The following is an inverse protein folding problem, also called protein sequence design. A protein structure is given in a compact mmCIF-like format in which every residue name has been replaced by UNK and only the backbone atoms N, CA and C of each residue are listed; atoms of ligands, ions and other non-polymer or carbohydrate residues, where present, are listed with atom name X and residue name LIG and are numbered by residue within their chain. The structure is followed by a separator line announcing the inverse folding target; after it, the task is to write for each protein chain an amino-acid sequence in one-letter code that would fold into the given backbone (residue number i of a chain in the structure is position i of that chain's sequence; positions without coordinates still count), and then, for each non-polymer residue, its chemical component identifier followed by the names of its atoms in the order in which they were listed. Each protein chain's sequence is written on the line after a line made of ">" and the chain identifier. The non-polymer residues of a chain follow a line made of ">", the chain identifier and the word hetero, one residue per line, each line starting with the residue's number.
data_IF_737965148678
#
_entry.id   IF_737965148678
#
_cell.length_a   1.000
_cell.length_b   1.000
_cell.length_c   1.000
_cell.angle_alpha   90.00
_cell.angle_beta   90.00
_cell.angle_gamma   90.00
#
_symmetry.space_group_name_H-M   'P 1'
#
loop_
_entity.id
_entity.type
_entity.pdbx_description
1 polymer ?
#
# COMPACT_ATOMS: atom_id res chain seq x y z
N UNK A 1 -37.60 1.14 4.22
CA UNK A 1 -37.22 0.82 5.27
C UNK A 1 -35.52 1.03 4.93
N UNK A 2 -35.11 0.84 3.79
CA UNK A 2 -33.77 0.77 3.24
C UNK A 2 -33.25 2.19 3.45
N UNK A 3 -34.30 3.29 3.11
CA UNK A 3 -33.31 4.77 3.24
C UNK A 3 -33.52 5.24 4.56
N UNK A 4 -33.91 4.35 5.86
CA UNK A 4 -34.04 4.94 7.45
C UNK A 4 -32.70 4.41 8.05
N UNK A 5 -32.32 3.23 7.73
CA UNK A 5 -31.01 2.45 8.21
C UNK A 5 -29.71 3.21 7.61
N UNK A 6 -29.65 3.64 6.19
CA UNK A 6 -28.45 4.80 5.66
C UNK A 6 -28.19 5.86 6.34
N UNK A 7 -29.27 6.57 6.91
CA UNK A 7 -29.18 7.81 7.49
C UNK A 7 -28.08 7.42 8.66
N UNK A 8 -27.71 6.42 9.58
CA UNK A 8 -27.19 5.83 10.78
C UNK A 8 -25.33 5.44 10.50
N UNK A 9 -25.25 4.89 8.90
CA UNK A 9 -23.98 4.58 8.49
C UNK A 9 -23.14 5.32 8.57
N UNK A 10 -22.11 5.09 9.10
CA UNK A 10 -20.77 6.16 9.78
C UNK A 10 -19.41 6.28 8.31
N UNK A 11 -19.36 7.17 8.22
CA UNK A 11 -18.33 7.64 7.64
C UNK A 11 -17.05 6.52 7.24
N UNK A 12 -16.43 5.90 8.58
CA UNK A 12 -15.87 4.66 8.49
C UNK A 12 -16.31 3.45 7.96
N UNK A 13 -17.77 3.41 8.25
CA UNK A 13 -18.74 2.29 8.01
C UNK A 13 -19.18 1.77 6.14
N UNK A 14 -18.75 3.26 5.65
CA UNK A 14 -19.04 3.56 4.39
C UNK A 14 -18.07 3.53 3.35
N UNK A 15 -16.78 3.35 4.13
CA UNK A 15 -15.82 2.77 3.35
C UNK A 15 -14.94 1.41 3.17
N UNK A 16 -15.87 1.26 4.53
CA UNK A 16 -15.64 -0.51 4.63
C UNK A 16 -16.14 -1.30 3.84
N UNK A 17 -17.77 -1.04 3.69
CA UNK A 17 -18.54 -1.26 2.65
C UNK A 17 -18.19 -1.28 1.19
N UNK A 18 -17.72 -0.18 1.27
CA UNK A 18 -16.97 0.15 -0.23
C UNK A 18 -16.08 -0.26 -1.08
N UNK A 19 -15.62 -1.02 0.36
CA UNK A 19 -14.38 -1.87 -0.47
C UNK A 19 -14.76 -3.34 -0.18
N UNK A 20 -15.50 -4.11 0.63
CA UNK A 20 -16.31 -5.50 0.67
C UNK A 20 -17.02 -5.26 -0.53
N UNK A 21 -17.72 -4.67 -1.22
CA UNK A 21 -18.47 -4.82 -2.50
C UNK A 21 -17.85 -4.55 -3.32
N UNK A 22 -16.42 -3.76 -3.75
CA UNK A 22 -15.81 -3.60 -4.68
C UNK A 22 -14.76 -4.96 -5.20
N UNK A 23 -14.73 -5.65 -4.11
CA UNK A 23 -13.48 -6.90 -3.81
C UNK A 23 -14.83 -8.18 -4.45
N UNK A 24 -15.88 -7.89 -3.73
CA UNK A 24 -16.98 -9.06 -4.24
C UNK A 24 -17.28 -8.98 -5.58
N UNK A 25 -17.40 -8.08 -6.10
CA UNK A 25 -18.12 -7.78 -7.10
C UNK A 25 -16.76 -7.66 -8.52
N UNK A 26 -15.67 -7.31 -8.08
CA UNK A 26 -13.94 -7.96 -8.78
C UNK A 26 -14.23 -9.63 -9.14
N UNK A 27 -14.32 -10.29 -7.40
CA UNK A 27 -13.98 -11.84 -7.21
C UNK A 27 -15.46 -12.45 -8.39
N UNK A 28 -16.46 -11.96 -8.64
CA UNK A 28 -17.56 -12.54 -9.01
C UNK A 28 -17.06 -12.41 -10.66
N UNK A 29 -16.34 -11.23 -11.18
CA UNK A 29 -15.77 -10.78 -12.40
C UNK A 29 -14.42 -11.70 -13.14
N UNK A 30 -13.82 -12.24 -12.21
CA UNK A 30 -12.86 -13.16 -11.50
C UNK A 30 -13.21 -14.55 -12.19
N UNK A 31 -14.51 -14.72 -11.74
CA UNK A 31 -14.96 -16.33 -11.50
C UNK A 31 -15.73 -16.36 -13.26
N UNK A 32 -15.81 -15.41 -13.92
CA UNK A 32 -16.31 -16.02 -14.94
C UNK A 32 -15.24 -16.77 -16.11
N UNK A 33 -15.81 -17.46 -17.01
CA UNK A 33 -14.69 -18.30 -17.34
C UNK A 33 -14.33 -17.82 -18.53
N UNK A 34 -14.41 -16.51 -19.22
CA UNK A 34 -13.19 -15.58 -20.04
C UNK A 34 -12.56 -14.70 -19.30
N UNK A 35 -12.38 -14.50 -17.94
CA UNK A 35 -11.04 -14.19 -16.86
C UNK A 35 -10.15 -15.00 -17.28
N UNK A 36 -9.98 -16.42 -17.19
CA UNK A 36 -9.04 -17.37 -17.08
C UNK A 36 -8.20 -17.44 -18.78
N UNK A 37 -7.22 -17.66 -19.15
CA UNK A 37 -7.03 -18.57 -19.98
C UNK A 37 -7.28 -20.26 -20.51
N UNK A 38 -7.82 -20.57 -19.54
CA UNK A 38 -8.15 -22.36 -19.79
C UNK A 38 -9.67 -21.73 -19.67
N UNK A 39 -10.21 -21.06 -19.87
CA UNK A 39 -12.11 -20.67 -19.91
C UNK A 39 -12.48 -21.27 -19.16
N UNK A 40 -12.22 -21.82 -18.24
CA UNK A 40 -12.68 -22.28 -16.67
C UNK A 40 -13.82 -21.42 -15.88
N UNK A 41 -13.02 -20.19 -15.98
CA UNK A 41 -13.05 -19.42 -14.94
C UNK A 41 -12.59 -19.72 -13.55
N UNK A 42 -11.45 -18.75 -12.75
CA UNK A 42 -11.46 -18.94 -11.47
C UNK A 42 -12.26 -19.66 -10.33
N UNK A 43 -11.89 -20.79 -9.35
CA UNK A 43 -12.19 -21.02 -7.77
C UNK A 43 -12.57 -19.68 -7.29
N UNK A 44 -13.91 -19.87 -6.40
CA UNK A 44 -14.23 -18.36 -5.69
C UNK A 44 -12.99 -17.99 -4.70
N UNK A 45 -12.47 -19.07 -3.90
CA UNK A 45 -11.46 -18.60 -3.58
C UNK A 45 -10.30 -17.89 -3.42
N UNK A 46 -10.05 -18.57 -5.39
CA UNK A 46 -8.89 -17.38 -5.67
C UNK A 46 -9.30 -16.52 -6.65
N UNK A 47 -10.34 -16.57 -7.14
CA UNK A 47 -11.27 -15.42 -7.30
C UNK A 47 -11.18 -13.95 -6.16
N UNK A 48 -11.51 -14.33 -5.02
CA UNK A 48 -11.89 -13.90 -3.92
C UNK A 48 -10.24 -13.19 -3.72
N UNK A 49 -9.29 -13.85 -3.29
CA UNK A 49 -7.94 -13.50 -2.70
C UNK A 49 -7.04 -12.55 -3.64
N UNK A 50 -7.48 -13.26 -5.38
CA UNK A 50 -6.65 -12.30 -6.22
C UNK A 50 -7.25 -10.84 -6.34
N UNK A 51 -8.96 -10.62 -6.52
CA UNK A 51 -9.63 -9.41 -5.91
C UNK A 51 -9.59 -8.84 -5.16
N UNK A 52 -9.03 -9.18 -3.82
CA UNK A 52 -8.69 -8.76 -2.58
C UNK A 52 -7.35 -8.10 -2.41
N UNK A 53 -6.80 -8.61 -3.42
CA UNK A 53 -4.90 -8.07 -3.44
C UNK A 53 -4.97 -7.22 -4.49
N UNK A 54 -5.71 -7.19 -5.19
CA UNK A 54 -5.80 -6.22 -6.25
C UNK A 54 -6.48 -5.05 -5.79
N UNK A 55 -7.67 -5.26 -4.87
CA UNK A 55 -8.49 -3.81 -4.51
C UNK A 55 -7.95 -2.78 -3.54
N UNK A 56 -7.32 -4.29 -2.87
CA UNK A 56 -6.14 -3.49 -1.68
C UNK A 56 -4.81 -3.33 -1.72
N UNK A 57 -4.09 -3.31 -3.77
CA UNK A 57 -3.20 -2.54 -3.68
C UNK A 57 -1.95 -3.62 -2.98
N UNK A 58 -2.27 -5.27 -3.01
CA UNK A 58 -1.13 -5.89 -2.12
C UNK A 58 -0.26 -6.41 -2.77
N UNK A 59 -0.64 -7.32 -3.96
CA UNK A 59 0.09 -7.76 -4.65
C UNK A 59 0.56 -8.90 -4.45
N UNK A 60 -0.17 -9.94 -3.50
CA UNK A 60 0.14 -10.94 -3.06
C UNK A 60 -0.61 -12.13 -3.81
N UNK A 61 -0.62 -13.34 -4.83
CA UNK A 61 -0.72 -14.03 -5.95
C UNK A 61 -1.07 -15.07 -5.30
N UNK A 62 -2.18 -16.24 -5.92
CA UNK A 62 -2.17 -17.88 -5.88
C UNK A 62 -2.03 -18.04 -7.22
N UNK A 63 -2.08 -17.71 -8.14
CA UNK A 63 -1.68 -18.05 -9.60
C UNK A 63 -1.14 -16.55 -10.55
N UNK A 64 0.24 -17.36 -11.20
CA UNK A 64 0.73 -16.08 -11.71
C UNK A 64 0.10 -15.26 -12.64
N UNK A 65 0.26 -13.92 -12.89
CA UNK A 65 -0.72 -13.15 -13.23
C UNK A 65 -0.69 -13.22 -15.13
N UNK A 66 0.40 -13.16 -15.73
CA UNK A 66 0.44 -13.21 -16.94
C UNK A 66 0.37 -14.77 -17.75
N UNK A 67 0.48 -16.09 -16.77
CA UNK A 67 -0.04 -17.19 -17.49
C UNK A 67 -1.34 -17.66 -17.16
N UNK A 68 -2.17 -17.29 -15.83
CA UNK A 68 -3.96 -17.83 -15.74
C UNK A 68 -4.43 -17.12 -16.31
N UNK A 69 -4.28 -15.65 -15.79
CA UNK A 69 -5.04 -14.77 -16.54
C UNK A 69 -5.43 -14.15 -17.41
N UNK A 70 -6.59 -14.15 -18.20
CA UNK A 70 -6.61 -13.75 -20.09
C UNK A 70 -6.18 -12.28 -19.38
N UNK A 71 -6.40 -12.00 -21.14
CA UNK A 71 -6.75 -10.37 -20.96
C UNK A 71 -7.41 -9.55 -21.17
N UNK A 72 -8.82 -10.29 -20.30
CA UNK A 72 -9.76 -9.57 -19.67
C UNK A 72 -9.26 -9.95 -18.38
N UNK A 73 -9.02 -11.00 -17.61
CA UNK A 73 -9.07 -10.91 -16.24
C UNK A 73 -7.63 -10.06 -15.72
N UNK A 74 -6.62 -9.69 -16.77
CA UNK A 74 -5.96 -8.52 -16.37
C UNK A 74 -6.33 -7.45 -16.00
N UNK A 75 -7.53 -6.52 -17.22
CA UNK A 75 -8.15 -5.83 -17.49
C UNK A 75 -9.01 -5.27 -16.11
N UNK A 76 -9.25 -6.68 -15.80
CA UNK A 76 -10.10 -6.71 -14.04
C UNK A 76 -8.84 -6.30 -13.39
N UNK A 77 -8.29 -6.92 -12.93
CA UNK A 77 -7.20 -7.29 -12.06
C UNK A 77 -6.51 -5.32 -11.94
N UNK A 78 -6.52 -4.76 -13.38
CA UNK A 78 -5.76 -3.40 -13.78
C UNK A 78 -6.77 -2.60 -12.89
N UNK A 79 -8.20 -2.33 -13.23
CA UNK A 79 -9.26 -1.53 -12.67
C UNK A 79 -9.22 -1.59 -11.47
N UNK A 80 -9.11 -2.98 -10.67
CA UNK A 80 -9.51 -2.80 -9.24
C UNK A 80 -7.88 -2.47 -8.60
N UNK A 81 -7.06 -2.69 -8.88
CA UNK A 81 -5.79 -1.88 -8.73
C UNK A 81 -5.72 -0.38 -8.98
N UNK A 82 -6.64 0.28 -9.64
CA UNK A 82 -6.32 1.47 -10.15
C UNK A 82 -7.43 2.50 -9.30
N UNK A 83 -9.04 1.54 -8.81
CA UNK A 83 -9.42 2.05 -7.94
C UNK A 83 -9.37 1.92 -6.38
N UNK A 84 -8.69 0.67 -6.39
CA UNK A 84 -7.97 0.72 -4.35
C UNK A 84 -6.77 1.50 -4.47
N UNK A 85 -6.20 2.13 -5.22
CA UNK A 85 -4.98 2.80 -5.44
C UNK A 85 -5.25 4.09 -5.19
N UNK A 86 -6.06 4.66 -5.83
CA UNK A 86 -6.78 5.97 -5.62
C UNK A 86 -7.74 6.14 -4.54
N UNK A 87 -8.65 5.11 -3.81
CA UNK A 87 -9.52 5.01 -2.84
C UNK A 87 -10.69 5.27 -3.63
N UNK A 88 -11.90 3.99 -3.26
CA UNK A 88 -12.89 3.45 -3.82
C UNK A 88 -14.26 4.95 -4.04
N UNK A 89 -14.10 5.35 -2.68
CA UNK A 89 -14.92 6.83 -2.96
C UNK A 89 -14.28 7.86 -3.63
N UNK A 90 -13.29 7.84 -3.43
CA UNK A 90 -12.51 9.38 -4.64
C UNK A 90 -13.00 8.54 -6.49
N UNK A 91 -12.62 7.48 -6.59
CA UNK A 91 -13.41 7.09 -7.83
C UNK A 91 -15.01 7.19 -8.47
N UNK A 92 -15.61 6.72 -7.12
CA UNK A 92 -17.09 6.97 -7.23
C UNK A 92 -17.55 8.61 -7.42
N UNK A 93 -16.84 9.52 -6.55
CA UNK A 93 -17.00 10.36 -6.41
C UNK A 93 -16.47 11.02 -7.98
N UNK A 94 -15.45 10.71 -8.65
CA UNK A 94 -14.57 11.31 -9.85
C UNK A 94 -16.27 10.76 -10.91
N UNK A 95 -16.60 9.80 -10.81
CA UNK A 95 -17.93 9.16 -11.96
C UNK A 95 -19.16 10.27 -11.79
N UNK A 96 -19.59 10.54 -10.50
CA UNK A 96 -20.67 11.46 -10.36
C UNK A 96 -20.20 12.81 -10.70
N UNK A 97 -18.86 13.29 -10.87
CA UNK A 97 -18.08 14.81 -11.44
C UNK A 97 -18.44 14.26 -12.89
N UNK A 98 -17.67 13.63 -13.62
CA UNK A 98 -17.99 12.99 -14.59
C UNK A 98 -19.41 12.97 -15.49
N UNK A 99 -20.26 12.36 -14.96
CA UNK A 99 -21.42 12.65 -14.97
C UNK A 99 -22.35 13.80 -14.86
N UNK A 100 -21.40 14.88 -14.46
CA UNK A 100 -22.54 16.54 -14.40
C UNK A 100 -22.95 16.23 -13.00
N UNK A 101 -23.01 15.41 -12.25
CA UNK A 101 -24.05 15.78 -10.89
C UNK A 101 -22.92 16.53 -9.80
N UNK A 102 -24.09 17.41 -9.14
CA UNK A 102 -24.05 17.98 -8.35
C UNK A 102 -23.86 17.18 -6.94
N UNK A 103 -22.11 17.58 -6.51
CA UNK A 103 -22.03 17.22 -5.23
C UNK A 103 -22.41 17.59 -4.11
N UNK A 104 -23.11 17.08 -3.47
CA UNK A 104 -23.87 17.52 -1.98
C UNK A 104 -22.85 17.58 -0.83
N UNK A 105 -23.26 18.21 0.33
CA UNK A 105 -22.32 18.20 1.30
C UNK A 105 -21.72 16.82 1.88
N UNK A 106 -22.99 16.23 2.43
CA UNK A 106 -22.52 15.15 2.92
C UNK A 106 -21.67 13.85 2.02
N UNK A 107 -21.63 14.58 0.56
CA UNK A 107 -20.30 13.16 -0.40
C UNK A 107 -19.17 14.15 -0.23
N UNK A 108 -19.02 15.64 0.32
CA UNK A 108 -17.68 16.39 0.18
C UNK A 108 -17.36 15.54 2.12
N UNK A 109 -18.21 15.30 2.51
CA UNK A 109 -17.57 15.15 4.09
C UNK A 109 -17.47 13.92 3.79
N UNK A 110 -17.74 12.70 3.24
CA UNK A 110 -17.25 11.01 2.75
C UNK A 110 -16.12 11.63 1.87
N UNK A 111 -16.00 12.64 1.10
CA UNK A 111 -14.30 12.75 0.26
C UNK A 111 -13.60 13.27 1.54
N UNK A 112 -14.06 14.04 2.01
CA UNK A 112 -12.57 14.10 3.03
C UNK A 112 -11.90 13.51 3.91
N UNK A 113 -12.67 12.65 4.42
CA UNK A 113 -12.63 10.99 5.28
C UNK A 113 -11.59 10.24 4.69
N UNK A 114 -12.61 9.63 3.57
CA UNK A 114 -11.39 8.91 2.42
C UNK A 114 -10.11 9.42 2.41
N UNK A 115 -10.08 10.55 1.67
CA UNK A 115 -8.38 11.55 1.35
C UNK A 115 -7.65 11.85 2.44
N UNK A 116 -8.61 11.79 4.17
CA UNK A 116 -8.11 12.08 5.29
C UNK A 116 -7.76 14.03 4.81
N UNK A 117 -8.23 14.70 4.23
CA UNK A 117 -8.27 15.81 4.13
C UNK A 117 -8.59 16.95 5.03
N UNK A 118 -7.47 17.88 5.33
CA UNK A 118 -7.78 18.51 6.87
C UNK A 118 -9.13 19.76 6.46
N UNK A 119 -9.01 19.92 5.61
CA UNK A 119 -10.35 20.94 5.01
C UNK A 119 -11.25 20.74 4.13
N UNK A 120 -12.67 20.91 4.32
CA UNK A 120 -14.03 20.07 3.27
C UNK A 120 -13.81 21.63 2.28
N UNK A 121 -13.15 22.12 2.41
CA UNK A 121 -12.53 23.70 0.97
C UNK A 121 -12.43 23.24 0.03
N UNK A 122 -12.56 23.00 -1.10
CA UNK A 122 -11.72 22.84 -2.51
C UNK A 122 -11.27 21.58 -2.82
N UNK A 123 -12.25 20.33 -1.55
CA UNK A 123 -11.75 18.66 -2.13
C UNK A 123 -12.12 18.50 -3.52
N UNK A 124 -13.17 19.20 -4.15
CA UNK A 124 -13.51 19.09 -5.79
C UNK A 124 -12.48 19.15 -6.38
N UNK A 125 -11.09 20.44 -6.27
CA UNK A 125 -10.67 20.77 -7.08
C UNK A 125 -9.47 19.98 -6.66
N UNK A 126 -9.22 20.15 -5.76
CA UNK A 126 -8.06 18.76 -5.29
C UNK A 126 -8.01 17.22 -5.74
N UNK A 127 -9.09 16.89 -5.86
CA UNK A 127 -9.51 15.72 -5.92
C UNK A 127 -9.33 15.66 -8.11
N UNK A 128 -10.09 16.47 -8.67
CA UNK A 128 -9.60 17.02 -9.75
C UNK A 128 -7.89 16.78 -10.18
N UNK A 129 -7.07 17.63 -9.30
CA UNK A 129 -6.09 17.85 -9.84
C UNK A 129 -4.98 16.80 -9.57
N UNK A 130 -5.54 15.80 -8.06
CA UNK A 130 -5.13 14.35 -7.81
C UNK A 130 -5.01 13.74 -9.17
N UNK A 131 -6.02 13.55 -9.65
CA UNK A 131 -6.65 12.46 -10.14
C UNK A 131 -6.13 13.07 -12.14
N UNK A 132 -5.91 13.80 -12.20
CA UNK A 132 -4.56 14.56 -13.59
C UNK A 132 -3.46 14.10 -13.09
N UNK A 133 -2.74 14.43 -12.42
CA UNK A 133 -0.82 14.49 -11.79
C UNK A 133 -1.52 13.13 -12.09
N UNK A 134 -1.98 12.00 -11.12
CA UNK A 134 -1.98 9.93 -11.52
C UNK A 134 -1.50 9.86 -12.99
N UNK A 135 -2.56 10.19 -13.36
CA UNK A 135 -2.68 10.11 -14.87
C UNK A 135 -1.52 10.33 -15.93
N UNK A 136 -1.03 11.54 -15.75
CA UNK A 136 0.12 12.01 -16.08
C UNK A 136 1.51 11.20 -15.92
N UNK A 137 1.17 11.12 -14.52
CA UNK A 137 2.63 10.42 -14.16
C UNK A 137 2.77 8.86 -14.46
N UNK A 138 1.73 8.47 -14.40
CA UNK A 138 1.23 7.19 -14.61
C UNK A 138 1.63 6.65 -16.51
N UNK A 139 0.91 7.80 -17.34
CA UNK A 139 1.58 7.89 -18.68
C UNK A 139 2.66 8.48 -19.09
N UNK A 140 3.38 8.80 -18.15
CA UNK A 140 5.07 9.30 -18.72
C UNK A 140 6.13 7.93 -18.22
N UNK A 141 5.40 7.25 -16.86
CA UNK A 141 5.74 5.90 -16.72
C UNK A 141 5.89 4.77 -17.61
N UNK A 142 4.58 4.48 -18.43
CA UNK A 142 4.34 3.43 -19.60
C UNK A 142 5.03 4.43 -20.40
N UNK A 143 5.28 5.30 -21.32
CA UNK A 143 6.24 5.75 -22.29
C UNK A 143 7.78 5.61 -21.53
N UNK A 144 8.51 5.76 -20.71
CA UNK A 144 9.39 5.01 -20.51
C UNK A 144 9.49 3.51 -20.62
N UNK A 145 8.83 3.17 -19.99
CA UNK A 145 9.17 1.33 -20.02
C UNK A 145 8.48 0.75 -21.21
N UNK A 146 7.70 1.55 -21.98
CA UNK A 146 8.01 0.95 -23.51
C UNK A 146 9.11 0.90 -24.37
N UNK A 147 10.26 2.00 -23.80
CA UNK A 147 11.24 2.56 -24.74
C UNK A 147 11.90 0.83 -24.38
N UNK A 148 11.57 0.08 -23.36
CA UNK A 148 12.22 -1.44 -23.23
C UNK A 148 11.89 -2.13 -23.68
N UNK A 149 9.96 -2.03 -23.17
CA UNK A 149 8.86 -3.16 -23.48
C UNK A 149 8.37 -3.50 -24.88
N UNK A 150 8.73 -2.42 -25.77
CA UNK A 150 7.95 -2.38 -27.25
C UNK A 150 8.89 -3.02 -28.22
N UNK A 151 10.40 -2.51 -28.04
CA UNK A 151 11.12 -3.76 -29.12
C UNK A 151 11.59 -5.43 -28.19
N UNK A 152 10.73 -5.60 -27.08
CA UNK A 152 11.19 -6.99 -26.56
C UNK A 152 9.84 -7.87 -27.25
N UNK A 153 9.01 -7.00 -26.52
CA UNK A 153 7.68 -7.70 -26.65
C UNK A 153 6.67 -7.52 -27.62
N UNK A 154 6.91 -6.43 -29.19
CA UNK A 154 6.35 -6.33 -30.17
C UNK A 154 5.14 -5.22 -29.56
N UNK A 155 4.81 -4.33 -30.65
CA UNK A 155 3.53 -3.65 -30.63
C UNK A 155 2.45 -3.34 -29.42
N UNK A 156 1.84 -4.18 -29.46
CA UNK A 156 0.56 -4.27 -28.48
C UNK A 156 1.01 -4.78 -27.15
N UNK A 157 1.82 -5.94 -27.27
CA UNK A 157 1.94 -6.51 -25.99
C UNK A 157 2.83 -5.64 -24.91
N UNK A 158 3.86 -5.05 -25.92
CA UNK A 158 5.14 -3.88 -25.25
C UNK A 158 4.08 -2.87 -24.38
N UNK A 159 3.07 -2.18 -25.52
CA UNK A 159 2.39 -0.88 -25.33
C UNK A 159 1.31 -1.69 -23.42
N UNK A 160 0.59 -2.88 -23.72
CA UNK A 160 -0.08 -3.52 -22.70
C UNK A 160 0.51 -3.57 -21.39
N UNK A 161 1.76 -4.43 -21.22
CA UNK A 161 2.42 -4.43 -20.49
C UNK A 161 3.44 -3.06 -19.76
N UNK A 162 3.78 -2.18 -20.77
CA UNK A 162 4.14 -0.68 -20.42
C UNK A 162 2.92 0.24 -19.42
N UNK A 163 1.97 -0.12 -20.22
CA UNK A 163 0.52 0.38 -19.20
C UNK A 163 0.30 -0.17 -18.05
N UNK A 164 0.42 -1.58 -18.05
CA UNK A 164 -0.21 -2.32 -16.78
C UNK A 164 1.29 -2.13 -15.44
N UNK A 165 2.29 -2.20 -16.15
CA UNK A 165 3.51 -1.67 -14.39
C UNK A 165 3.25 -0.62 -14.73
N UNK A 166 3.01 0.25 -14.97
CA UNK A 166 3.20 1.34 -14.78
C UNK A 166 1.77 2.00 -13.79
N UNK A 167 0.94 1.53 -14.35
CA UNK A 167 0.05 1.51 -13.10
C UNK A 167 -0.08 0.89 -11.87
N UNK A 168 0.39 -0.44 -12.01
CA UNK A 168 0.55 -1.31 -10.68
C UNK A 168 2.00 -0.71 -10.16
N UNK A 169 2.70 0.30 -10.42
CA UNK A 169 4.17 0.34 -9.95
C UNK A 169 3.94 1.91 -8.83
N UNK A 170 3.30 2.64 -9.73
CA UNK A 170 2.40 4.08 -9.61
C UNK A 170 1.44 3.83 -7.99
N UNK A 171 0.53 3.15 -8.07
CA UNK A 171 -0.75 2.16 -7.35
C UNK A 171 -0.10 1.70 -5.78
N UNK A 172 1.70 1.11 -6.29
CA UNK A 172 2.12 0.36 -5.32
C UNK A 172 1.21 -1.03 -5.14
N UNK A 173 0.86 -1.61 -6.31
CA UNK A 173 0.03 -2.87 -6.09
C UNK A 173 1.07 -4.62 -6.56
N UNK A 174 2.45 -4.04 -7.21
CA UNK A 174 3.33 -5.42 -7.37
C UNK A 174 2.88 -6.75 -8.34
N UNK A 175 1.73 -6.23 -8.43
CA UNK A 175 0.98 -7.18 -10.57
C UNK A 175 1.59 -7.01 -11.27
N UNK A 176 2.48 -8.00 -11.76
CA UNK A 176 3.19 -7.80 -12.94
C UNK A 176 2.86 -8.98 -14.13
N UNK A 177 3.19 -9.05 -15.48
CA UNK A 177 2.89 -9.71 -16.49
C UNK A 177 4.38 -10.12 -17.31
N UNK A 178 5.11 -10.31 -16.15
CA UNK A 178 6.93 -10.75 -16.65
C UNK A 178 6.73 -12.70 -16.31
N UNK A 179 5.67 -13.10 -16.36
CA UNK A 179 5.60 -14.50 -15.64
C UNK A 179 5.50 -15.46 -17.77
N UNK A 180 5.77 -14.77 -18.41
CA UNK A 180 5.30 -15.47 -19.61
C UNK A 180 5.74 -16.78 -19.66
N UNK A 181 7.43 -16.69 -19.34
CA UNK A 181 8.51 -17.53 -19.79
C UNK A 181 8.89 -18.63 -18.29
N UNK A 182 9.08 -17.43 -17.50
CA UNK A 182 9.27 -18.36 -16.06
C UNK A 182 8.16 -17.45 -15.16
N UNK A 183 7.00 -18.80 -14.55
CA UNK A 183 6.09 -18.40 -13.46
C UNK A 183 6.71 -17.65 -12.27
N UNK A 184 6.45 -16.83 -11.73
CA UNK A 184 6.27 -16.03 -10.41
C UNK A 184 7.37 -15.50 -10.40
N UNK A 185 8.24 -15.15 -12.01
CA UNK A 185 9.71 -14.34 -12.44
C UNK A 185 9.62 -12.81 -11.85
N UNK A 186 8.61 -12.15 -12.10
CA UNK A 186 8.43 -10.62 -11.26
C UNK A 186 9.27 -9.80 -12.45
N UNK A 187 10.52 -9.29 -12.25
CA UNK A 187 11.41 -8.24 -12.90
C UNK A 187 12.71 -8.97 -12.38
N UNK A 188 12.76 -10.22 -12.04
CA UNK A 188 14.16 -10.60 -12.03
C UNK A 188 15.09 -10.62 -13.76
N UNK A 189 14.22 -10.51 -14.33
CA UNK A 189 14.80 -10.66 -15.90
C UNK A 189 15.24 -9.10 -16.31
N UNK A 190 15.13 -8.12 -15.30
CA UNK A 190 15.51 -6.80 -15.53
C UNK A 190 16.37 -6.35 -14.32
N UNK A 191 17.10 -7.40 -13.30
CA UNK A 191 18.08 -6.64 -12.14
C UNK A 191 19.27 -5.97 -13.02
N UNK A 192 19.48 -5.86 -13.89
CA UNK A 192 20.74 -5.29 -14.58
C UNK A 192 19.74 -4.07 -15.63
N UNK A 193 18.21 -3.38 -15.80
CA UNK A 193 18.18 -2.65 -16.89
C UNK A 193 17.75 -1.54 -15.63
N UNK A 194 18.97 -0.46 -15.63
CA UNK A 194 18.76 0.69 -14.92
C UNK A 194 17.61 1.68 -15.34
N UNK A 195 17.15 1.43 -16.63
CA UNK A 195 16.03 2.21 -16.85
C UNK A 195 14.37 1.80 -15.92
N UNK A 196 14.62 0.47 -16.83
CA UNK A 196 12.69 -0.28 -15.85
C UNK A 196 13.19 -0.57 -14.36
N UNK A 197 13.91 -0.63 -13.79
CA UNK A 197 14.22 -1.07 -12.35
C UNK A 197 13.84 0.74 -11.81
N UNK A 198 14.58 1.83 -12.19
CA UNK A 198 14.45 2.92 -11.55
C UNK A 198 13.13 3.91 -11.99
N UNK A 199 12.85 3.61 -13.49
CA UNK A 199 11.00 3.97 -13.03
C UNK A 199 9.95 3.49 -12.79
N UNK A 200 10.30 2.30 -12.29
CA UNK A 200 9.16 1.72 -11.57
C UNK A 200 9.84 1.99 -9.74
N UNK A 201 10.80 1.98 -9.70
CA UNK A 201 11.32 2.42 -8.21
C UNK A 201 10.70 3.67 -7.93
N UNK A 202 10.53 5.07 -9.05
CA UNK A 202 10.20 6.13 -8.75
C UNK A 202 9.13 6.25 -8.66
N UNK A 203 8.53 5.49 -9.67
CA UNK A 203 6.92 5.62 -9.59
C UNK A 203 6.35 5.10 -7.85
N UNK A 204 7.21 4.06 -7.34
CA UNK A 204 6.25 3.70 -6.57
C UNK A 204 6.61 4.65 -5.30
N UNK A 205 7.92 5.13 -5.59
CA UNK A 205 7.78 5.99 -4.62
C UNK A 205 7.35 7.50 -4.60
N UNK A 206 6.49 8.10 -5.69
CA UNK A 206 6.11 8.84 -6.19
C UNK A 206 4.65 8.81 -5.70
N UNK A 207 4.03 7.53 -5.76
CA UNK A 207 2.69 6.69 -5.37
C UNK A 207 2.66 6.94 -3.61
N UNK A 208 3.71 6.46 -3.14
CA UNK A 208 4.03 6.34 -1.62
C UNK A 208 3.82 7.54 -0.84
N UNK A 209 4.50 8.58 -1.47
CA UNK A 209 4.26 9.73 -0.96
C UNK A 209 3.11 10.77 -0.42
N UNK A 210 2.04 10.28 -1.08
CA UNK A 210 0.78 11.17 -0.78
C UNK A 210 0.27 12.22 -1.72
N UNK A 211 -0.70 12.19 -2.35
CA UNK A 211 -0.92 13.60 -2.94
C UNK A 211 -1.10 15.07 -2.49
N UNK A 212 -1.05 15.29 -0.76
CA UNK A 212 -0.40 16.57 -0.33
C UNK A 212 0.50 17.26 -0.49
N UNK A 213 1.82 16.13 0.06
CA UNK A 213 3.08 16.59 -0.39
C UNK A 213 3.44 16.71 -1.58
N UNK A 214 2.99 16.24 -2.37
CA UNK A 214 3.23 16.63 -3.89
C UNK A 214 2.44 18.13 -4.37
N UNK A 215 1.41 18.42 -3.81
CA UNK A 215 0.87 19.88 -3.84
C UNK A 215 1.98 20.72 -3.48
N UNK A 216 1.81 20.45 -1.68
CA UNK A 216 3.60 21.31 -1.52
C UNK A 216 4.40 21.29 -2.12
N UNK A 217 4.77 20.59 -3.17
CA UNK A 217 6.52 20.32 -3.83
C UNK A 217 5.74 21.12 -4.66
N UNK A 218 4.61 21.25 -5.60
CA UNK A 218 4.53 22.02 -6.96
C UNK A 218 4.07 23.21 -6.39
N UNK A 219 3.62 23.38 -5.32
CA UNK A 219 2.96 24.73 -4.95
C UNK A 219 4.48 25.56 -4.59
N UNK A 220 5.52 25.17 -3.55
CA UNK A 220 6.03 25.80 -2.97
C UNK A 220 7.99 25.70 -3.54
N UNK A 221 8.02 24.68 -4.60
CA UNK A 221 8.98 24.06 -4.76
C UNK A 221 9.98 24.34 -4.18
N UNK A 222 11.19 25.07 -4.07
CA UNK A 222 12.38 24.89 -3.14
C UNK A 222 12.37 25.37 -2.28
N UNK A 223 11.31 26.37 -1.61
CA UNK A 223 10.85 26.79 -0.47
C UNK A 223 10.24 25.65 0.55
N UNK A 224 11.36 24.85 0.94
CA UNK A 224 10.97 23.80 2.05
C UNK A 224 10.57 24.07 3.69
N UNK A 225 10.77 25.95 3.90
CA UNK A 225 10.25 26.23 4.93
C UNK A 225 8.93 26.63 4.85
N UNK A 226 7.90 26.37 3.84
CA UNK A 226 6.87 26.82 3.98
C UNK A 226 5.73 25.74 3.34
N UNK A 227 6.40 24.55 3.64
CA UNK A 227 6.27 23.05 3.51
C UNK A 227 5.32 22.91 4.66
N UNK A 228 3.94 22.19 4.74
CA UNK A 228 3.62 22.02 5.49
C UNK A 228 4.54 20.61 6.92
N UNK A 229 4.20 20.97 8.05
CA UNK A 229 4.37 19.86 9.10
C UNK A 229 4.37 18.81 8.55
N UNK A 230 3.25 18.14 8.08
CA UNK A 230 3.38 16.37 7.45
C UNK A 230 4.08 16.21 6.64
N UNK A 231 4.45 17.15 5.38
CA UNK A 231 5.00 17.16 4.01
C UNK A 231 6.58 16.86 4.64
N UNK A 232 7.22 17.95 5.56
CA UNK A 232 8.66 17.64 5.98
C UNK A 232 8.57 16.66 7.20
N UNK A 233 7.74 15.92 7.88
CA UNK A 233 8.10 14.72 8.16
C UNK A 233 7.72 13.29 7.48
N UNK A 234 7.11 13.58 6.20
CA UNK A 234 6.98 12.36 5.40
C UNK A 234 8.63 12.51 4.53
N UNK A 235 8.91 13.47 3.96
CA UNK A 235 10.22 13.49 2.63
C UNK A 235 11.38 13.17 4.42
N UNK A 236 10.90 13.93 4.90
CA UNK A 236 12.21 13.40 6.18
C UNK A 236 12.66 11.78 6.55
N UNK A 237 11.35 11.51 6.75
CA UNK A 237 10.84 9.60 6.94
C UNK A 237 11.12 8.68 5.93
N UNK A 238 10.77 9.34 4.76
CA UNK A 238 10.93 8.62 3.75
C UNK A 238 12.15 8.19 3.17
N UNK A 239 12.88 9.99 3.26
CA UNK A 239 14.09 9.59 2.65
C UNK A 239 15.77 9.38 3.66
N UNK A 240 15.20 9.27 4.81
CA UNK A 240 15.78 8.35 6.24
C UNK A 240 15.93 6.72 5.78
N UNK A 241 14.33 6.63 6.00
CA UNK A 241 13.97 4.87 5.49
C UNK A 241 15.02 4.62 3.96
N UNK A 242 14.85 4.95 3.20
CA UNK A 242 15.12 4.67 1.81
C UNK A 242 16.97 4.38 2.06
N UNK A 243 17.80 5.87 2.63
CA UNK A 243 18.89 5.84 2.80
C UNK A 243 19.60 4.58 3.71
N UNK A 244 18.52 4.15 4.46
CA UNK A 244 19.54 3.46 5.57
C UNK A 244 19.42 1.89 5.22
N UNK A 245 17.77 1.18 4.66
CA UNK A 245 17.76 0.57 3.91
C UNK A 245 18.62 0.19 2.69
N UNK A 246 19.23 1.34 1.91
CA UNK A 246 20.19 0.94 0.43
C UNK A 246 21.38 0.65 1.78
N UNK A 247 21.68 1.33 2.18
CA UNK A 247 23.00 0.78 2.76
C UNK A 247 22.76 -0.64 4.03
N UNK A 248 22.17 -1.02 4.33
CA UNK A 248 21.86 -1.76 4.72
C UNK A 248 22.34 -3.46 4.31
N UNK A 249 21.20 -2.81 2.70
CA UNK A 249 20.89 -4.48 1.49
C UNK A 249 22.73 -4.31 1.19
N UNK A 250 23.07 -2.95 0.14
CA UNK A 250 24.24 -3.35 0.15
C UNK A 250 25.28 -3.99 0.35
N UNK A 251 25.96 -3.64 2.01
CA UNK A 251 26.51 -3.55 3.09
C UNK A 251 26.70 -5.65 3.46
N UNK A 252 25.15 -5.52 3.76
CA UNK A 252 25.39 -6.86 3.80
C UNK A 252 24.88 -8.29 3.11
N UNK A 253 24.83 -7.96 1.90
CA UNK A 253 23.95 -8.73 0.98
C UNK A 253 24.78 -8.57 -0.83
N UNK A 254 24.45 -7.47 -1.19
CA UNK A 254 24.70 -7.05 -2.55
C UNK A 254 26.49 -7.02 -3.12
N UNK A 255 26.69 -6.82 -2.01
CA UNK A 255 28.51 -5.90 -1.86
C UNK A 255 29.46 -7.46 -2.24
N UNK A 256 28.74 -8.68 -1.81
CA UNK A 256 29.11 -10.05 -1.71
C UNK A 256 28.95 -11.17 -3.39
N UNK A 257 27.70 -9.85 -3.95
CA UNK A 257 27.39 -11.09 -4.86
C UNK A 257 28.14 -10.73 -6.43
N UNK A 258 28.68 -11.36 -7.25
CA UNK A 258 29.78 -11.40 -7.79
C UNK A 258 28.55 -10.53 -9.39
N UNK A 259 28.56 -9.06 -9.17
CA UNK A 259 27.62 -8.35 -9.78
C UNK A 259 28.48 -6.98 -10.24
N UNK A 260 28.25 -6.37 -11.06
CA UNK A 260 29.04 -5.28 -11.51
C UNK A 260 28.47 -3.91 -10.56
N UNK A 261 29.53 -3.27 -9.64
CA UNK A 261 29.25 -2.08 -8.89
C UNK A 261 27.81 -1.58 -9.16
N UNK A 262 27.56 -0.64 -10.28
CA UNK A 262 26.73 -0.36 -10.69
C UNK A 262 25.13 -1.02 -10.47
N UNK A 263 25.54 -2.48 -10.90
CA UNK A 263 24.17 -3.04 -10.65
C UNK A 263 23.79 -3.46 -9.34
N UNK A 264 25.26 -4.01 -8.51
CA UNK A 264 24.95 -3.93 -6.67
C UNK A 264 24.41 -2.50 -6.14
N UNK A 265 24.62 -1.64 -6.97
CA UNK A 265 23.70 -0.15 -6.36
C UNK A 265 22.44 -0.21 -6.42
N UNK A 266 21.67 -0.68 -7.72
CA UNK A 266 20.58 -0.29 -8.39
C UNK A 266 20.02 -1.42 -7.71
N UNK A 267 20.09 -2.47 -7.07
CA UNK A 267 19.56 -3.55 -6.56
C UNK A 267 19.35 -3.06 -5.33
N UNK A 268 20.19 -2.61 -4.59
CA UNK A 268 19.96 -2.02 -3.31
C UNK A 268 19.30 -1.29 -3.52
N UNK A 269 18.83 -0.31 -4.01
CA UNK A 269 18.53 0.92 -3.68
C UNK A 269 16.93 0.22 -4.56
N UNK A 270 16.72 -0.43 -5.64
CA UNK A 270 15.30 -1.37 -5.46
C UNK A 270 14.65 -2.04 -4.52
N UNK A 271 15.84 -2.63 -4.05
CA UNK A 271 14.81 -3.63 -2.63
C UNK A 271 14.90 -2.81 -0.99
N UNK A 272 15.43 -1.48 -0.98
CA UNK A 272 15.17 -0.58 -0.24
C UNK A 272 13.69 -0.44 -0.43
N UNK A 273 13.13 0.40 -1.87
CA UNK A 273 12.35 0.97 -2.55
C UNK A 273 10.56 0.07 -1.84
N UNK A 274 11.10 -1.61 -2.70
CA UNK A 274 10.27 -2.30 -2.89
C UNK A 274 9.35 -3.02 -1.02
N UNK A 275 10.01 -2.89 -0.34
CA UNK A 275 9.33 -3.58 0.94
C UNK A 275 8.13 -2.37 1.26
N UNK A 276 8.16 -1.14 0.88
CA UNK A 276 7.21 -0.08 1.01
C UNK A 276 6.00 -0.15 0.21
N UNK A 277 5.29 -1.22 0.28
CA UNK A 277 4.18 -1.60 -0.02
C UNK A 277 4.03 -1.73 -1.66
N UNK A 278 5.46 -2.42 -2.40
CA UNK A 278 5.29 -2.20 -3.74
C UNK A 278 5.03 -3.47 -4.68
N UNK A 279 5.90 -4.77 -4.01
CA UNK A 279 6.03 -5.86 -4.20
C UNK A 279 6.75 -6.37 -5.57
N UNK A 280 7.49 -5.76 -5.74
CA UNK A 280 7.75 -5.68 -7.06
C UNK A 280 9.19 -6.74 -6.79
N UNK A 281 9.49 -7.83 -7.58
CA UNK A 281 10.92 -8.60 -7.35
C UNK A 281 12.03 -8.44 -8.81
N UNK A 282 13.30 -7.99 -8.42
CA UNK A 282 14.30 -8.16 -9.10
C UNK A 282 15.26 -8.78 -8.99
N UNK A 283 15.33 -9.88 -7.88
CA UNK A 283 16.26 -10.47 -7.06
C UNK A 283 15.16 -11.76 -6.51
N UNK A 284 15.54 -12.76 -6.82
CA UNK A 284 15.16 -14.21 -6.06
C UNK A 284 15.79 -13.48 -4.42
N UNK A 285 15.05 -13.70 -3.52
CA UNK A 285 14.21 -13.11 -2.14
C UNK A 285 14.99 -14.21 -1.22
N UNK A 286 15.05 -15.36 -1.72
CA UNK A 286 15.65 -16.93 -0.70
C UNK A 286 17.14 -16.67 -1.12
N UNK A 287 18.18 -16.10 -2.01
CA UNK A 287 19.18 -15.96 -1.73
C UNK A 287 19.88 -14.90 -1.07
N UNK A 288 18.82 -13.93 -0.24
CA UNK A 288 19.35 -12.95 0.77
C UNK A 288 19.49 -13.81 2.08
N UNK A 289 20.60 -12.89 2.83
CA UNK A 289 20.54 -13.49 4.37
C UNK A 289 19.24 -13.40 4.93
N UNK A 290 19.23 -14.44 6.44
CA UNK A 290 18.05 -14.47 6.74
C UNK A 290 17.86 -12.87 7.85
N UNK A 291 19.14 -12.55 8.39
CA UNK A 291 18.97 -10.94 8.87
C UNK A 291 18.57 -9.96 8.07
N UNK A 292 18.96 -10.18 6.65
CA UNK A 292 17.80 -8.95 5.38
C UNK A 292 16.45 -9.22 5.38
N UNK A 293 16.50 -10.68 5.16
CA UNK A 293 14.73 -10.92 5.05
C UNK A 293 13.97 -10.40 6.04
N UNK A 294 14.55 -10.66 7.57
CA UNK A 294 13.97 -10.29 9.12
C UNK A 294 13.92 -8.39 8.95
N UNK A 295 15.04 -7.92 8.44
CA UNK A 295 15.13 -6.39 8.16
C UNK A 295 13.92 -5.53 6.91
N UNK A 296 14.17 -6.91 6.23
CA UNK A 296 12.76 -6.69 5.25
C UNK A 296 11.48 -6.84 5.49
N UNK A 297 11.05 -7.43 6.40
CA UNK A 297 9.75 -7.83 7.21
C UNK A 297 9.85 -6.88 7.94
N UNK A 298 10.48 -6.12 8.73
CA UNK A 298 10.32 -4.93 9.93
C UNK A 298 9.97 -3.60 8.62
N UNK A 299 10.54 -3.92 7.45
CA UNK A 299 10.02 -2.18 6.36
C UNK A 299 9.18 -2.61 5.83
N UNK A 300 8.49 -4.20 5.72
CA UNK A 300 7.05 -4.03 4.97
C UNK A 300 5.85 -3.51 6.10
N UNK A 301 6.08 -3.83 7.25
CA UNK A 301 5.23 -3.20 8.66
C UNK A 301 5.10 -1.45 8.26
N UNK A 302 6.30 -1.13 7.98
CA UNK A 302 6.44 0.75 7.81
C UNK A 302 5.63 0.53 6.52
N UNK A 303 4.62 0.77 6.12
CA UNK A 303 3.93 1.34 4.82
C UNK A 303 4.06 2.40 4.37
N UNK A 304 3.65 3.27 3.45
CA UNK A 304 3.95 4.51 2.70
C UNK A 304 2.89 5.76 3.39
N UNK A 305 2.87 6.74 2.65
CA UNK A 305 2.95 8.06 3.83
C UNK A 305 1.29 8.31 3.37
N UNK A 306 0.88 8.96 4.34
CA UNK A 306 -0.76 9.09 4.62
C UNK A 306 -1.48 10.05 3.35
N UNK A 307 -2.16 9.42 2.39
CA UNK A 307 -3.11 10.17 1.44
C UNK A 307 -2.24 9.55 0.15
N UNK A 308 -1.28 8.66 -0.01
CA UNK A 308 -0.66 7.64 -0.87
C UNK A 308 -1.43 6.66 -1.40
N UNK A 309 -0.72 6.33 -2.69
CA UNK A 309 -1.43 4.88 -2.65
C UNK A 309 -1.05 3.33 -1.91
N UNK A 310 -0.40 3.57 -1.19
CA UNK A 310 0.20 2.88 -0.58
C UNK A 310 -0.68 2.19 0.77
N UNK A 311 -0.71 1.44 1.48
CA UNK A 311 -1.09 0.70 2.10
C UNK A 311 -0.56 0.82 3.84
N UNK A 312 -0.95 -0.48 4.35
CA UNK A 312 -0.08 -0.51 5.72
C UNK A 312 -0.02 0.42 6.50
N UNK A 313 0.95 0.52 8.04
CA UNK A 313 1.06 1.38 8.72
C UNK A 313 1.79 2.54 8.15
N UNK A 314 1.28 4.14 8.67
CA UNK A 314 1.82 4.91 8.01
C UNK A 314 3.59 5.33 8.68
N UNK A 315 4.33 6.01 7.35
CA UNK A 315 5.46 6.78 7.98
C UNK A 315 5.55 7.63 9.20
N UNK A 316 4.22 8.53 9.12
CA UNK A 316 3.91 9.55 10.01
C UNK A 316 3.95 8.68 11.06
N UNK A 317 3.10 7.86 11.67
CA UNK A 317 2.83 7.14 12.77
C UNK A 317 4.19 6.80 13.31
N UNK A 318 5.14 6.10 12.59
CA UNK A 318 6.11 6.23 12.72
C UNK A 318 7.57 6.81 13.33
N UNK A 319 7.23 7.97 12.88
CA UNK A 319 7.41 9.45 13.46
C UNK A 319 7.15 10.12 14.32
N UNK A 320 5.64 9.98 14.54
CA UNK A 320 5.24 10.20 15.98
C UNK A 320 5.47 9.61 17.10
N UNK A 321 5.42 8.11 16.99
CA UNK A 321 6.28 7.03 17.65
C UNK A 321 7.74 7.76 18.10
N UNK A 322 8.09 7.72 17.11
CA UNK A 322 10.01 7.78 17.71
C UNK A 322 10.04 9.42 18.67
N UNK A 323 9.82 10.48 17.89
CA UNK A 323 9.46 11.64 18.46
C UNK A 323 8.69 11.46 19.76
N UNK A 324 7.98 10.89 20.46
CA UNK A 324 7.27 10.07 21.55
C UNK A 324 8.43 10.00 22.49
N UNK A 325 9.19 9.05 21.79
CA UNK A 325 10.28 8.47 22.72
C UNK A 325 10.89 8.95 23.11
N UNK A 326 12.13 10.28 21.89
CA UNK A 326 12.39 11.49 22.54
C UNK A 326 12.08 12.88 23.15
N UNK A 327 10.71 12.79 23.10
CA UNK A 327 10.35 13.83 23.97
C UNK A 327 10.16 13.23 25.34
N UNK A 328 10.30 11.93 25.48
CA UNK A 328 9.85 11.11 26.94
C UNK A 328 11.55 12.06 27.64
N UNK A 329 12.16 10.84 26.83
CA UNK A 329 13.80 11.32 27.31
C UNK A 329 14.32 12.72 27.57
N UNK A 330 13.55 13.39 26.80
CA UNK A 330 14.41 15.06 26.81
C UNK A 330 13.32 16.02 28.00
N UNK A 331 12.41 14.68 28.79
CA UNK A 331 11.32 15.46 29.78
C UNK A 331 10.48 16.50 29.27
N UNK A 332 9.90 16.75 27.68
CA UNK A 332 9.03 17.08 27.75
C UNK A 332 7.57 16.75 27.19
N UNK A 333 6.69 17.50 27.69
CA UNK A 333 5.17 16.96 27.54
C UNK A 333 4.42 16.68 26.18
N UNK A 334 5.11 17.36 25.04
CA UNK A 334 4.61 17.23 24.14
C UNK A 334 5.81 16.96 23.21
N UNK A 335 5.32 15.57 21.81
CA UNK A 335 6.53 15.07 21.26
C UNK A 335 6.40 16.86 20.16
N UNK A 336 7.64 17.19 19.93
CA UNK A 336 7.88 18.54 18.39
C UNK A 336 9.03 18.22 17.87
N UNK A 337 8.40 18.51 16.72
CA UNK A 337 9.37 18.97 15.40
C UNK A 337 9.25 19.81 14.32
N UNK A 338 10.06 20.46 13.75
CA UNK A 338 10.14 21.43 12.85
C UNK A 338 9.59 22.60 13.49
N UNK A 339 10.25 22.94 15.06
CA UNK A 339 9.55 24.52 15.94
C UNK A 339 7.43 24.03 16.13
N UNK A 340 6.98 22.98 15.92
CA UNK A 340 6.07 22.72 16.13
C UNK A 340 5.61 21.76 17.14
N UNK A 341 4.51 21.43 18.02
CA UNK A 341 3.81 20.05 18.96
C UNK A 341 3.18 19.45 18.18
N UNK A 342 3.16 18.53 18.91
CA UNK A 342 2.08 17.00 18.16
C UNK A 342 1.20 16.76 19.43
N UNK A 343 -0.37 16.95 19.25
CA UNK A 343 -0.95 16.54 20.12
C UNK A 343 -1.20 15.48 20.67
N UNK A 344 -1.51 15.18 21.96
CA UNK A 344 -1.45 14.41 22.63
C UNK A 344 -2.24 12.77 21.85
N UNK A 345 -3.57 13.37 21.74
CA UNK A 345 -4.61 12.94 20.68
C UNK A 345 -3.55 12.23 19.69
N UNK A 346 -2.98 13.02 18.58
CA UNK A 346 -2.78 12.37 18.03
C UNK A 346 -1.29 11.32 18.30
N UNK A 347 -0.76 11.15 19.28
CA UNK A 347 0.04 10.14 19.92
C UNK A 347 -0.41 8.68 20.14
N UNK A 348 -1.86 9.51 21.27
CA UNK A 348 -2.66 7.90 21.23
C UNK A 348 -2.95 7.50 20.18
N UNK A 349 -3.66 8.01 19.29
CA UNK A 349 -3.85 7.40 17.97
C UNK A 349 -3.17 6.53 17.29
N UNK A 350 -1.71 6.85 17.17
CA UNK A 350 -0.57 6.49 16.58
C UNK A 350 -0.47 5.42 17.44
N UNK A 351 -0.08 4.91 18.90
CA UNK A 351 0.12 4.16 19.66
C UNK A 351 -1.17 2.78 19.38
N UNK A 352 -2.20 3.37 19.35
CA UNK A 352 -3.68 2.53 19.30
C UNK A 352 -3.25 1.46 18.18
N UNK A 353 -3.12 2.38 17.01
CA UNK A 353 -2.90 1.93 15.37
C UNK A 353 -1.64 0.83 15.80
N UNK A 354 -0.58 1.22 16.27
CA UNK A 354 0.96 0.53 16.40
C UNK A 354 0.13 -0.57 17.01
N UNK A 355 -0.21 -0.94 18.22
CA UNK A 355 -0.79 -2.08 19.17
C UNK A 355 -1.27 -2.95 18.16
N UNK A 356 -2.99 -2.12 17.74
CA UNK A 356 -3.71 -3.15 16.84
C UNK A 356 -2.91 -3.70 15.79
N UNK A 357 -1.90 -3.16 14.82
CA UNK A 357 -1.36 -3.76 13.98
C UNK A 357 -0.20 -4.80 14.30
N UNK A 358 0.67 -4.19 15.07
CA UNK A 358 1.43 -5.28 15.82
C UNK A 358 0.50 -6.92 16.47
N UNK A 359 -0.80 -6.82 17.07
CA UNK A 359 -1.57 -7.79 17.55
C UNK A 359 -1.56 -8.72 16.01
N UNK A 360 -2.11 -7.65 15.26
CA UNK A 360 -3.18 -8.91 14.04
C UNK A 360 -1.77 -9.50 13.37
N UNK A 361 -0.80 -8.57 13.30
CA UNK A 361 0.63 -9.19 12.79
C UNK A 361 0.80 -10.21 12.80
N UNK A 362 1.30 -10.59 14.71
CA UNK A 362 1.68 -11.39 14.76
C UNK A 362 0.46 -12.50 15.10
N UNK A 363 -0.59 -12.48 15.35
CA UNK A 363 -1.87 -13.34 15.83
C UNK A 363 -1.81 -13.80 14.25
N UNK A 364 -1.75 -13.01 13.28
CA UNK A 364 -1.99 -13.76 11.86
C UNK A 364 -0.44 -14.89 11.71
N UNK A 365 0.49 -14.19 11.69
CA UNK A 365 1.77 -15.16 11.40
C UNK A 365 1.60 -16.35 12.39
N UNK A 366 1.32 -16.87 13.69
CA UNK A 366 1.18 -17.66 14.42
C UNK A 366 0.10 -18.44 13.71
N UNK A 367 -0.88 -17.85 13.23
CA UNK A 367 -1.70 -18.85 13.09
C UNK A 367 -1.54 -19.83 11.80
N UNK A 368 -1.00 -19.11 10.43
CA UNK A 368 -0.35 -19.14 9.42
C UNK A 368 0.97 -20.07 9.78
N UNK A 369 1.73 -20.07 10.40
CA UNK A 369 2.74 -21.12 10.81
C UNK A 369 2.00 -22.33 11.37
N UNK A 370 0.97 -21.96 12.40
CA UNK A 370 0.49 -23.27 13.24
C UNK A 370 -0.40 -24.31 11.99
N UNK A 371 -1.45 -23.61 10.89
CA UNK A 371 -1.76 -24.71 10.07
C UNK A 371 -0.97 -24.92 8.90
N UNK A 372 -0.07 -24.41 8.59
CA UNK A 372 1.15 -24.56 7.34
C UNK A 372 2.23 -25.39 7.67
N UNK A 373 2.30 -25.45 9.31
CA UNK A 373 3.72 -26.08 9.93
C UNK A 373 4.82 -25.72 8.66
N UNK A 374 4.82 -24.10 8.81
CA UNK A 374 6.08 -23.34 8.52
C UNK A 374 6.74 -22.81 9.13
N UNK A 375 8.11 -22.52 9.07
CA UNK A 375 9.11 -21.67 9.54
C UNK A 375 8.04 -20.30 10.13
N UNK A 376 8.54 -20.04 11.96
CA UNK A 376 7.70 -18.95 11.93
C UNK A 376 8.54 -17.46 11.11
N UNK A 377 10.01 -17.50 10.47
CA UNK A 377 10.17 -16.52 9.65
C UNK A 377 9.32 -16.05 8.36
N UNK A 378 9.00 -17.30 7.64
CA UNK A 378 8.11 -17.05 6.43
C UNK A 378 6.71 -16.91 6.71
N UNK A 379 5.85 -17.23 8.14
CA UNK A 379 4.95 -17.28 8.57
C UNK A 379 5.23 -15.50 8.47
N UNK A 380 5.90 -14.98 9.28
CA UNK A 380 6.14 -13.62 9.47
C UNK A 380 6.64 -12.73 8.15
N UNK A 381 7.19 -13.19 7.45
CA UNK A 381 7.14 -12.67 6.13
C UNK A 381 5.75 -12.26 5.44
N UNK A 382 4.97 -13.51 5.21
CA UNK A 382 4.00 -13.05 5.31
C UNK A 382 2.74 -12.66 5.08
N UNK A 383 2.66 -12.49 6.42
CA UNK A 383 1.85 -11.97 7.36
C UNK A 383 1.98 -10.50 7.18
N UNK A 384 3.60 -9.97 7.33
CA UNK A 384 4.27 -8.47 7.17
C UNK A 384 3.66 -7.74 5.72
N UNK A 385 3.58 -8.72 4.76
CA UNK A 385 3.94 -8.98 3.56
C UNK A 385 2.27 -8.36 3.24
N UNK A 386 1.18 -8.74 4.24
CA UNK A 386 -0.54 -9.15 3.45
C UNK A 386 -0.88 -7.74 4.51
N UNK A 387 -0.45 -7.62 5.99
CA UNK A 387 -0.63 -6.58 6.46
C UNK A 387 -0.51 -5.17 6.06
N UNK A 388 0.67 -5.36 5.65
CA UNK A 388 1.82 -4.03 5.09
C UNK A 388 1.27 -3.96 3.61
N UNK A 389 0.54 -4.52 3.00
CA UNK A 389 -0.23 -4.41 1.59
C UNK A 389 0.87 -4.61 0.78
N UNK A 390 2.08 -5.44 0.96
CA UNK A 390 3.02 -5.01 0.34
C UNK A 390 3.14 -6.21 -1.13
N UNK A 391 3.02 -7.16 -0.95
CA UNK A 391 3.02 -8.05 -2.01
C UNK A 391 4.24 -8.56 -2.18
N UNK A 392 5.17 -8.45 -1.54
CA UNK A 392 6.47 -9.75 -1.51
C UNK A 392 6.42 -11.43 -1.22
N UNK A 393 6.66 -11.86 -1.12
CA UNK A 393 6.65 -13.20 -0.67
C UNK A 393 7.91 -14.27 -1.19
N UNK A 394 8.47 -14.94 -0.22
CA UNK A 394 9.35 -16.01 -0.36
C UNK A 394 8.74 -17.48 -1.53
N UNK A 395 8.05 -17.01 -2.11
CA UNK A 395 7.32 -18.53 -2.65
C UNK A 395 6.63 -19.33 -2.08
N UNK A 396 6.08 -18.95 -1.18
CA UNK A 396 4.92 -19.92 -0.15
C UNK A 396 3.40 -19.51 -0.18
N UNK A 397 3.49 -18.14 -0.61
CA UNK A 397 1.95 -18.16 -1.23
C UNK A 397 0.76 -18.95 -1.81
N UNK A 398 1.53 -19.80 -2.99
CA UNK A 398 0.54 -20.15 -3.98
C UNK A 398 0.35 -21.78 -3.18
N UNK A 399 1.18 -22.05 -2.25
CA UNK A 399 0.84 -23.91 -1.35
C UNK A 399 0.38 -23.76 -0.05
N UNK A 400 0.01 -22.50 0.14
CA UNK A 400 -1.10 -22.36 1.90
C UNK A 400 -2.34 -23.00 2.01
N UNK A 401 -2.88 -23.21 2.65
CA UNK A 401 -3.93 -23.49 3.34
C UNK A 401 -5.30 -23.14 3.10
N UNK A 402 -6.19 -23.18 2.40
CA UNK A 402 -7.36 -22.46 2.27
C UNK A 402 -7.70 -21.64 3.61
N UNK A 403 -7.19 -22.09 4.79
CA UNK A 403 -7.28 -21.53 6.21
C UNK A 403 -6.42 -20.37 6.24
N UNK A 404 -5.09 -20.47 5.71
CA UNK A 404 -4.34 -19.38 5.77
C UNK A 404 -4.35 -18.27 4.82
N UNK A 405 -4.59 -18.26 3.37
CA UNK A 405 -5.57 -17.86 2.82
C UNK A 405 -6.40 -17.00 2.66
N UNK A 406 -7.39 -17.56 3.87
CA UNK A 406 -8.46 -16.62 4.61
C UNK A 406 -7.85 -15.35 5.49
N UNK A 407 -6.94 -16.18 6.04
CA UNK A 407 -5.99 -14.90 6.93
C UNK A 407 -5.33 -13.82 6.69
N UNK A 408 -4.98 -13.85 5.08
CA UNK A 408 -4.19 -12.89 4.45
C UNK A 408 -4.94 -12.41 3.43
N UNK A 409 -6.18 -12.92 3.24
CA UNK A 409 -7.11 -11.74 2.53
C UNK A 409 -7.82 -10.97 3.90
N UNK A 410 -7.57 -11.46 4.77
CA UNK A 410 -8.29 -10.12 6.27
C UNK A 410 -7.41 -9.25 6.65
N UNK A 411 -6.09 -9.93 6.73
CA UNK A 411 -4.94 -9.40 6.87
C UNK A 411 -4.69 -7.86 5.71
N UNK A 412 -4.63 -8.51 4.34
CA UNK A 412 -5.01 -7.68 3.09
C UNK A 412 -5.82 -6.28 3.63
N UNK A 413 -7.32 -6.92 3.68
CA UNK A 413 -8.35 -5.68 3.96
C UNK A 413 -7.89 -4.80 4.90
N UNK A 414 -7.77 -5.10 6.02
CA UNK A 414 -7.51 -4.34 7.29
C UNK A 414 -5.88 -3.64 7.06
N UNK A 415 -5.15 -4.22 6.57
CA UNK A 415 -4.01 -2.92 6.13
C UNK A 415 -4.23 -1.63 5.27
N UNK A 416 -5.03 -2.15 4.35
CA UNK A 416 -5.91 -1.28 3.10
C UNK A 416 -6.15 -0.20 3.51
N UNK A 417 -7.82 -0.56 4.48
CA UNK A 417 -8.80 0.59 5.14
C UNK A 417 -8.00 1.49 5.87
N UNK A 418 -6.77 0.65 7.00
CA UNK A 418 -6.35 1.64 7.68
C UNK A 418 -7.22 1.56 9.11
N UNK A 419 -6.12 1.02 10.45
CA UNK A 419 -6.85 0.91 11.26
C UNK A 419 -7.69 2.08 12.35
N UNK A 420 -7.43 3.28 12.19
CA UNK A 420 -7.94 4.03 12.76
C UNK A 420 -9.51 4.04 11.82
N UNK A 421 -10.05 4.01 10.47
CA UNK A 421 -10.78 4.07 10.19
C UNK A 421 -11.79 2.80 10.42
N UNK A 422 -11.29 2.01 11.14
CA UNK A 422 -11.63 0.47 11.28
C UNK A 422 -12.30 1.17 12.92
N UNK A 423 -10.83 1.34 13.97
CA UNK A 423 -11.60 1.96 15.03
C UNK A 423 -12.42 3.23 15.44
N UNK A 424 -12.68 3.83 14.60
CA UNK A 424 -14.05 5.20 14.02
C UNK A 424 -15.20 3.97 13.75
N UNK A 425 -14.96 3.12 12.86
CA UNK A 425 -16.39 2.42 12.31
C UNK A 425 -17.25 1.95 13.50
N UNK A 426 -16.01 1.36 14.42
CA UNK A 426 -16.20 0.11 15.56
C UNK A 426 -16.74 1.32 16.75
N UNK A 427 -15.74 2.31 17.11
CA UNK A 427 -16.26 3.00 18.29
C UNK A 427 -17.84 3.51 18.09
N UNK A 428 -18.56 3.29 18.79
CA UNK A 428 -19.91 4.19 19.38
C UNK A 428 -19.67 5.46 19.56
N UNK A 429 -20.65 6.48 19.19
CA UNK A 429 -20.41 7.55 19.67
C UNK A 429 -20.83 7.86 20.84
N UNK A 430 -19.32 8.34 21.55
CA UNK A 430 -19.38 8.59 22.97
C UNK A 430 -20.31 9.98 23.06
N UNK A 431 -21.31 9.45 23.72
CA UNK A 431 -21.66 10.81 24.68
C UNK A 431 -20.49 11.07 25.61
N UNK A 432 -20.43 12.60 25.63
CA UNK A 432 -19.52 13.26 26.41
C UNK A 432 -19.96 13.24 28.00
N UNK A 433 -19.42 12.29 29.01
CA UNK A 433 -19.54 12.19 30.01
C UNK A 433 -18.95 13.11 30.60
N UNK A 434 -19.77 14.29 31.10
CA UNK A 434 -19.45 15.38 31.85
C UNK A 434 -19.23 15.49 33.01
N UNK A 435 -18.77 13.69 33.38
CA UNK A 435 -18.02 13.67 34.42
C UNK A 435 -16.46 12.78 34.32
N UNK A 436 -15.17 13.04 34.87
CA UNK A 436 -14.06 12.17 35.08
C UNK A 436 -14.37 11.24 35.87
N UNK A 437 -13.78 10.33 36.18
CA UNK A 437 -13.75 8.89 37.01
C UNK A 437 -12.72 9.52 37.33
N UNK A 438 -12.37 9.39 38.91
CA UNK A 438 -11.33 9.52 39.68
C UNK A 438 -10.02 9.11 38.95
N UNK A 439 -9.02 9.39 39.25
CA UNK A 439 -7.77 9.19 38.23
C UNK A 439 -7.19 8.56 39.64
N UNK A 440 -6.24 7.65 39.60
CA UNK A 440 -4.95 6.74 39.88
C UNK A 440 -4.06 6.38 39.32
N UNK A 441 -2.90 6.50 39.83
CA UNK A 441 -1.44 6.46 39.44
C UNK A 441 -1.36 4.75 39.27
N UNK A 442 -0.85 4.01 37.86
CA UNK A 442 -0.53 2.49 37.88
C UNK A 442 0.86 2.98 37.57
N UNK A 443 2.26 1.91 38.04
CA UNK A 443 3.04 2.04 38.16
C UNK A 443 3.53 1.41 36.54
N UNK A 444 4.71 1.96 35.84
CA UNK A 444 4.85 1.30 34.43
C UNK A 444 6.17 1.26 34.60
N UNK A 445 6.88 0.21 34.56
CA UNK A 445 8.17 -0.37 34.99
C UNK A 445 9.20 0.79 34.29
#
# INVERSE_FOLDING_TARGET
>A
MFKKRMKRITPGQMIILSFATMIFIGACLLMLPFSTNDGKGAPFLDALFTSTSASCVTGLIMHDTAQYWSSFGQLIILILIQIGGMGVITMAILLFVLGGKKIGFKQRYFMQQSISAPKLGGIIRNTKWIIKATICVEALGAILLGIRFLPRFGLVKGLWYSIFHSISAFCNAGFDLMGTNQAYSSLTGYAGDILVSNVIAALIVLGGLGFFVWKDVVEYKHHLHKYSLQSKVVLFTTATLLIISTLYFFINDFSHWNMRLADQINVSIFQAVTPRTAGFNTIDLNKMNQSSIFFMTLLMLIGGSPQGTAGGFKTTTLAVLILSIRAVFNHKQNPQCFGRRISMDTLNNATALFMLFMVLFFTGAFLISTFDQLPILDALFEAASAIGTVGLTLGITPTLSSASHCILIFLMFFGRIGGLTLLLAISKHQVVANTNLPQENITIG
#
